data_IF_953128260289
#
_entry.id   IF_953128260289
#
_cell.length_a   1.000
_cell.length_b   1.000
_cell.length_c   1.000
_cell.angle_alpha   90.00
_cell.angle_beta   90.00
_cell.angle_gamma   90.00
#
_symmetry.space_group_name_H-M   'P 1'
#
loop_
_entity.id
_entity.type
_entity.pdbx_description
1 polymer ?
#
# COMPACT_ATOMS: atom_id res chain seq x y z
N UNK A 1 21.56 7.45 -9.55
CA UNK A 1 20.39 6.63 -9.17
C UNK A 1 19.88 7.71 -7.94
N UNK A 2 18.83 8.28 -7.65
CA UNK A 2 17.96 8.95 -7.13
C UNK A 2 18.44 8.88 -5.94
N UNK A 3 18.18 7.86 -4.99
CA UNK A 3 18.03 7.79 -3.73
C UNK A 3 19.60 7.97 -3.21
N UNK A 4 20.43 7.21 -3.77
CA UNK A 4 21.66 7.74 -4.22
C UNK A 4 22.24 9.16 -3.63
N UNK A 5 21.49 9.75 -4.49
CA UNK A 5 21.92 11.27 -4.78
C UNK A 5 21.25 12.31 -3.51
N UNK A 6 19.55 11.89 -3.45
CA UNK A 6 19.52 12.20 -2.09
C UNK A 6 19.92 11.81 -0.87
N UNK A 7 20.60 11.35 -0.74
CA UNK A 7 21.34 10.74 0.79
C UNK A 7 22.62 11.59 0.83
N UNK A 8 23.62 11.46 -0.55
CA UNK A 8 24.78 12.44 -0.40
C UNK A 8 24.52 13.62 -0.33
N UNK A 9 23.51 14.50 -0.45
CA UNK A 9 23.18 15.66 -0.66
C UNK A 9 22.27 16.16 1.26
N UNK A 10 21.67 14.93 1.50
CA UNK A 10 21.74 15.14 2.59
C UNK A 10 22.32 15.20 4.11
N UNK A 11 23.31 14.16 3.44
CA UNK A 11 24.29 13.97 4.68
C UNK A 11 23.93 12.56 5.22
N UNK A 12 22.87 11.95 4.57
CA UNK A 12 21.95 11.03 5.47
C UNK A 12 22.57 9.42 5.26
N UNK A 13 22.48 8.31 6.02
CA UNK A 13 22.65 6.97 6.16
C UNK A 13 21.52 6.61 4.82
N UNK A 14 21.98 5.99 3.65
CA UNK A 14 21.17 4.97 2.63
C UNK A 14 20.91 3.74 3.02
N UNK A 15 19.56 2.99 3.43
CA UNK A 15 19.37 1.93 3.67
C UNK A 15 18.66 1.24 1.95
N UNK A 16 18.99 -0.13 1.38
CA UNK A 16 18.58 0.12 0.36
C UNK A 16 17.67 -1.42 0.84
N UNK A 17 16.01 -0.66 0.42
CA UNK A 17 15.02 -2.22 0.88
C UNK A 17 14.73 -3.24 -0.10
N UNK A 18 14.64 -4.14 -0.31
CA UNK A 18 14.27 -4.70 -1.48
C UNK A 18 13.79 -6.03 -1.25
N UNK A 19 12.81 -6.88 -1.81
CA UNK A 19 12.50 -8.00 -1.91
C UNK A 19 13.29 -9.62 -1.14
N UNK A 20 14.35 -9.34 -1.89
CA UNK A 20 15.76 -10.33 -1.70
C UNK A 20 16.94 -9.47 -2.16
N UNK A 21 17.93 -10.16 -1.14
CA UNK A 21 19.18 -9.61 -1.69
C UNK A 21 20.03 -9.16 -2.56
N UNK A 22 19.88 -9.97 -3.52
CA UNK A 22 20.44 -10.33 -5.03
C UNK A 22 19.38 -9.19 -5.75
N UNK A 23 18.48 -8.80 -5.55
CA UNK A 23 17.64 -8.54 -6.58
C UNK A 23 17.86 -6.82 -6.37
N UNK A 24 19.03 -6.30 -5.64
CA UNK A 24 19.35 -4.89 -5.19
C UNK A 24 20.82 -5.06 -5.69
N UNK A 25 22.09 -6.22 -5.00
CA UNK A 25 23.16 -6.22 -5.47
C UNK A 25 23.32 -6.09 -6.63
N UNK A 26 22.86 -6.59 -7.33
CA UNK A 26 23.16 -6.81 -9.06
C UNK A 26 23.49 -4.83 -9.74
N UNK A 27 23.21 -4.45 -8.96
CA UNK A 27 23.52 -2.87 -9.19
C UNK A 27 24.97 -2.49 -8.26
N UNK A 28 26.00 -2.17 -8.57
CA UNK A 28 27.10 -2.64 -7.92
C UNK A 28 27.13 -1.30 -6.88
N UNK A 29 26.78 0.11 -6.90
CA UNK A 29 26.77 0.97 -5.87
C UNK A 29 25.22 0.72 -5.18
N UNK A 30 24.68 0.30 -5.13
CA UNK A 30 23.50 -0.18 -3.93
C UNK A 30 24.22 -1.49 -3.43
N UNK A 31 25.14 -2.32 -3.88
CA UNK A 31 25.90 -3.88 -3.47
C UNK A 31 26.59 -2.69 -1.87
N UNK A 32 27.19 -1.38 -1.83
CA UNK A 32 27.94 -0.89 -1.14
C UNK A 32 26.82 -0.57 0.36
N UNK A 33 25.79 -0.62 0.27
CA UNK A 33 24.72 -0.27 1.16
C UNK A 33 24.26 -1.32 2.28
N UNK A 34 23.85 -0.90 3.40
CA UNK A 34 22.80 -2.06 4.19
C UNK A 34 21.91 -2.19 3.31
N UNK A 35 21.52 -3.32 2.76
CA UNK A 35 20.61 -4.39 2.35
C UNK A 35 19.59 -4.09 3.39
N UNK A 36 18.16 -4.64 3.41
CA UNK A 36 16.99 -4.97 4.24
C UNK A 36 16.39 -5.83 3.16
N UNK A 37 15.88 -7.14 3.60
CA UNK A 37 15.23 -7.35 3.25
C UNK A 37 13.56 -8.25 3.48
N UNK A 38 12.94 -8.93 2.88
CA UNK A 38 11.43 -9.06 3.27
C UNK A 38 11.82 -10.22 4.38
N UNK A 39 12.92 -10.89 4.49
CA UNK A 39 13.00 -12.12 5.78
C UNK A 39 13.51 -11.70 6.82
N UNK A 40 15.00 -10.35 6.39
CA UNK A 40 15.90 -10.05 7.15
C UNK A 40 16.16 -8.58 7.36
N UNK A 41 16.49 -8.20 8.60
CA UNK A 41 17.09 -6.76 9.10
C UNK A 41 15.66 -5.85 9.59
N UNK A 42 15.83 -4.60 9.76
CA UNK A 42 15.38 -3.66 9.83
C UNK A 42 15.29 -2.61 9.08
N UNK A 43 14.61 -1.31 8.70
CA UNK A 43 15.29 -0.37 8.62
C UNK A 43 15.14 0.79 9.80
N UNK A 44 16.21 1.66 9.86
CA UNK A 44 15.67 2.69 11.19
C UNK A 44 15.19 4.32 10.39
N UNK A 45 15.00 4.55 11.75
CA UNK A 45 14.41 5.95 11.14
C UNK A 45 15.22 7.17 11.20
N UNK A 46 14.97 8.21 10.91
CA UNK A 46 15.76 9.29 10.38
C UNK A 46 16.97 9.00 8.90
N UNK A 47 16.54 8.27 8.21
CA UNK A 47 17.52 8.24 6.93
C UNK A 47 16.86 8.31 5.85
N UNK A 48 17.54 8.14 4.34
CA UNK A 48 16.93 7.44 3.21
C UNK A 48 16.71 6.55 2.80
N UNK A 49 15.82 6.07 2.72
CA UNK A 49 15.54 4.50 2.56
C UNK A 49 15.00 4.30 0.60
N UNK A 50 15.63 3.76 0.07
CA UNK A 50 15.59 3.16 -1.29
C UNK A 50 15.03 2.16 -1.23
N UNK A 51 13.15 2.10 -1.39
CA UNK A 51 12.56 1.06 -1.56
C UNK A 51 12.91 0.48 -3.24
N UNK A 52 13.85 -0.75 -3.02
CA UNK A 52 14.22 -1.14 -4.65
C UNK A 52 13.05 -1.89 -5.10
N UNK A 53 12.41 -1.86 -6.02
CA UNK A 53 11.28 -3.21 -6.69
C UNK A 53 10.61 -3.84 -5.60
N UNK A 54 9.96 -2.68 -4.62
CA UNK A 54 9.51 -3.31 -3.55
C UNK A 54 8.01 -3.77 -3.50
N UNK A 55 7.68 -4.99 -2.91
CA UNK A 55 6.02 -5.61 -2.48
C UNK A 55 5.47 -4.92 -1.66
N UNK A 56 4.83 -5.33 -1.07
CA UNK A 56 3.43 -4.55 -0.27
C UNK A 56 4.20 -5.05 1.20
N UNK A 57 4.33 -5.93 1.35
CA UNK A 57 5.07 -7.13 2.43
C UNK A 57 6.50 -6.25 2.73
N UNK A 58 7.31 -6.01 1.86
CA UNK A 58 8.65 -5.34 2.03
C UNK A 58 8.60 -3.76 2.70
N UNK A 59 7.35 -3.25 2.07
CA UNK A 59 6.84 -1.56 2.51
C UNK A 59 6.20 -2.05 4.02
N UNK A 60 5.83 -2.85 4.57
CA UNK A 60 5.70 -2.99 6.07
C UNK A 60 6.95 -2.64 7.13
N UNK A 61 8.04 -2.75 6.60
CA UNK A 61 9.56 -2.43 7.50
C UNK A 61 9.35 -0.95 7.32
N UNK A 62 8.47 0.05 6.37
CA UNK A 62 8.84 1.27 6.71
C UNK A 62 7.68 1.90 6.87
N UNK A 63 7.07 1.44 7.49
CA UNK A 63 5.30 2.13 7.73
C UNK A 63 5.27 2.80 9.47
N UNK A 64 6.36 2.61 10.05
CA UNK A 64 6.94 2.97 10.96
C UNK A 64 7.24 4.31 11.24
N UNK A 65 7.92 4.55 9.97
CA UNK A 65 8.99 5.43 9.66
C UNK A 65 8.44 6.85 9.64
N UNK A 66 9.09 7.91 10.53
CA UNK A 66 8.44 8.92 10.54
C UNK A 66 9.19 10.19 10.07
N UNK A 67 10.57 10.06 10.16
CA UNK A 67 11.34 11.13 9.72
C UNK A 67 12.30 10.92 8.91
N UNK A 68 11.98 9.02 8.00
CA UNK A 68 13.26 8.93 7.26
C UNK A 68 12.52 9.45 5.86
N UNK A 69 13.16 9.88 4.54
CA UNK A 69 13.11 9.80 3.42
C UNK A 69 12.69 8.54 3.09
N UNK A 70 11.86 8.33 1.92
CA UNK A 70 11.91 7.10 1.21
C UNK A 70 11.76 7.34 0.01
N UNK A 71 12.41 6.62 -1.03
CA UNK A 71 12.57 6.61 -2.07
C UNK A 71 12.24 5.29 -3.01
N UNK A 72 11.07 5.25 -4.01
CA UNK A 72 10.40 4.16 -4.01
C UNK A 72 10.77 4.10 -5.91
N UNK A 73 11.23 3.33 -6.14
CA UNK A 73 11.63 2.69 -7.69
C UNK A 73 10.70 0.94 -8.07
N UNK A 74 9.85 1.34 -8.71
CA UNK A 74 9.08 0.39 -9.55
C UNK A 74 9.44 -0.83 -10.71
N UNK A 75 9.36 -1.52 -10.92
CA UNK A 75 9.32 -2.67 -11.88
C UNK A 75 8.58 -2.19 -12.81
N UNK A 76 7.12 -2.89 -12.15
CA UNK A 76 5.49 -2.65 -12.68
C UNK A 76 5.00 -1.44 -12.21
N UNK A 77 5.13 -0.43 -12.62
CA UNK A 77 4.61 0.61 -12.33
C UNK A 77 2.58 0.02 -12.47
N UNK A 78 2.55 0.69 -10.49
CA UNK A 78 0.89 0.58 -10.34
C UNK A 78 0.64 0.08 -8.95
N UNK A 79 1.94 -1.06 -8.71
CA UNK A 79 1.78 -1.92 -7.19
C UNK A 79 1.54 -1.08 -6.25
N UNK A 80 1.96 -0.14 -6.28
CA UNK A 80 2.46 0.68 -4.96
C UNK A 80 1.50 2.13 -5.26
N UNK A 81 0.87 2.44 -6.48
CA UNK A 81 0.38 3.66 -6.82
C UNK A 81 -0.61 4.21 -5.44
N UNK A 82 -1.57 3.48 -5.47
CA UNK A 82 -2.66 3.82 -4.40
C UNK A 82 -1.95 4.60 -2.35
N UNK A 83 -0.96 3.36 -2.62
CA UNK A 83 -0.18 3.97 -1.06
C UNK A 83 0.86 5.40 -1.64
N UNK A 84 1.17 5.28 -3.16
CA UNK A 84 1.94 6.56 -3.29
C UNK A 84 0.96 8.03 -3.37
N UNK A 85 -0.35 7.65 -3.72
CA UNK A 85 -1.36 8.75 -3.46
C UNK A 85 -1.70 8.79 -2.16
N UNK A 86 -1.71 7.95 -1.58
CA UNK A 86 -2.04 8.30 -0.15
C UNK A 86 -0.87 9.36 0.89
N UNK A 87 -0.07 8.90 0.21
CA UNK A 87 1.36 9.60 0.49
C UNK A 87 1.67 10.45 0.64
N UNK A 88 1.02 11.42 -0.65
CA UNK A 88 1.07 12.55 -1.59
C UNK A 88 2.34 12.49 -2.07
N UNK A 89 3.11 11.53 -2.75
CA UNK A 89 4.70 10.86 -3.35
C UNK A 89 4.70 11.73 -3.95
N UNK A 90 5.94 12.76 -4.86
CA UNK A 90 6.32 12.81 -5.74
C UNK A 90 6.35 11.95 -6.99
N UNK A 91 6.09 12.49 -7.91
CA UNK A 91 6.13 11.45 -8.84
C UNK A 91 6.92 12.05 -9.99
N UNK A 92 8.15 11.77 -9.84
CA UNK A 92 9.56 12.43 -10.76
C UNK A 92 9.39 12.29 -11.96
N UNK A 93 8.76 11.21 -12.83
CA UNK A 93 8.47 11.33 -14.01
C UNK A 93 7.81 12.00 -14.64
N UNK A 94 6.49 12.79 -13.99
CA UNK A 94 5.71 13.32 -14.41
C UNK A 94 6.04 14.71 -13.77
N UNK A 95 6.22 15.00 -12.93
CA UNK A 95 6.83 16.36 -12.12
C UNK A 95 5.64 16.76 -11.37
N UNK A 96 4.90 15.79 -10.72
CA UNK A 96 3.50 15.85 -10.28
C UNK A 96 3.52 15.16 -8.57
N UNK A 97 2.39 15.74 -7.77
CA UNK A 97 2.72 15.28 -6.32
C UNK A 97 0.96 14.47 -6.78
N UNK A 98 1.32 13.42 -6.62
CA UNK A 98 0.31 12.31 -6.38
C UNK A 98 -0.94 12.60 -5.44
N UNK A 99 -2.08 12.19 -5.86
CA UNK A 99 -3.55 13.14 -4.73
C UNK A 99 -4.20 11.66 -4.95
N UNK A 100 -4.85 11.55 -4.23
CA UNK A 100 -5.93 10.77 -4.24
C UNK A 100 -7.31 11.80 -3.64
N UNK A 101 -8.61 12.54 -4.41
CA UNK A 101 -9.79 13.12 -4.09
C UNK A 101 -10.74 12.67 -2.90
N UNK A 102 -10.50 12.63 -1.54
CA UNK A 102 -11.06 11.86 -0.91
C UNK A 102 -12.07 12.59 0.17
N UNK A 103 -12.95 12.36 0.52
CA UNK A 103 -14.19 13.30 1.57
C UNK A 103 -13.38 13.06 2.35
N UNK A 104 -13.88 13.74 3.38
CA UNK A 104 -13.68 13.38 5.10
C UNK A 104 -14.22 12.17 5.74
N UNK A 105 -15.71 12.21 4.87
CA UNK A 105 -16.37 10.97 5.95
C UNK A 105 -16.42 9.37 4.86
N UNK A 106 -15.54 9.69 3.81
CA UNK A 106 -15.03 8.51 3.27
C UNK A 106 -13.56 7.91 3.52
N UNK A 107 -13.02 9.03 4.51
CA UNK A 107 -11.60 8.73 5.02
C UNK A 107 -12.11 7.80 6.60
N UNK A 108 -13.25 8.49 7.27
CA UNK A 108 -13.64 7.81 8.37
C UNK A 108 -14.37 6.38 8.01
N UNK A 109 -14.69 6.23 7.19
CA UNK A 109 -15.32 4.82 6.94
C UNK A 109 -14.22 3.65 6.55
N UNK A 110 -13.05 4.38 5.91
CA UNK A 110 -11.94 3.84 5.34
C UNK A 110 -10.98 2.87 7.27
N UNK A 111 -11.13 4.15 8.12
CA UNK A 111 -10.69 3.93 9.39
C UNK A 111 -11.82 3.06 9.99
N UNK A 112 -12.90 2.86 10.03
CA UNK A 112 -13.74 2.11 10.14
C UNK A 112 -13.33 0.85 9.80
N UNK A 113 -13.36 0.45 8.59
CA UNK A 113 -12.32 -0.84 7.87
C UNK A 113 -11.68 -1.04 8.67
N UNK A 114 -10.34 -0.15 8.78
CA UNK A 114 -9.22 -0.89 9.24
C UNK A 114 -8.97 -1.43 10.89
N UNK A 115 -10.50 -0.82 11.70
CA UNK A 115 -10.70 -0.80 13.10
C UNK A 115 -11.17 -2.40 12.95
N UNK A 116 -12.40 -2.59 12.24
CA UNK A 116 -12.65 -4.03 12.37
C UNK A 116 -11.75 -5.02 12.01
N UNK A 117 -10.46 -4.93 11.54
CA UNK A 117 -9.27 -5.71 11.33
C UNK A 117 -8.57 -5.22 12.78
N UNK A 118 -8.93 -5.48 13.40
CA UNK A 118 -7.86 -5.46 14.88
C UNK A 118 -7.62 -7.03 15.25
N UNK A 119 -8.30 -7.85 15.18
CA UNK A 119 -8.36 -9.47 15.12
C UNK A 119 -7.80 -9.81 13.74
N UNK A 120 -7.52 -8.76 12.46
CA UNK A 120 -7.15 -9.39 11.14
C UNK A 120 -7.86 -9.80 10.17
N UNK A 121 -9.25 -9.53 10.65
CA UNK A 121 -10.88 -9.72 9.62
C UNK A 121 -10.72 -11.51 9.73
N UNK A 122 -10.78 -12.12 10.81
CA UNK A 122 -10.89 -13.54 11.02
C UNK A 122 -12.07 -14.07 11.02
N UNK A 123 -12.94 -13.17 11.86
CA UNK A 123 -14.21 -13.83 12.19
C UNK A 123 -15.42 -13.10 10.88
N UNK A 124 -16.66 -13.88 10.86
CA UNK A 124 -17.98 -13.28 10.06
C UNK A 124 -18.32 -12.04 10.36
N UNK A 125 -18.20 -11.48 11.56
CA UNK A 125 -18.68 -10.12 11.95
C UNK A 125 -18.14 -9.66 11.33
N UNK A 126 -16.71 -9.20 11.36
CA UNK A 126 -15.76 -8.17 10.74
C UNK A 126 -16.11 -8.61 9.33
N UNK A 127 -15.96 -9.45 8.70
CA UNK A 127 -16.63 -9.59 7.29
C UNK A 127 -17.60 -9.39 6.83
N UNK A 128 -18.21 -8.87 7.90
CA UNK A 128 -20.01 -8.11 7.36
C UNK A 128 -20.44 -6.86 7.40
N UNK A 129 -19.60 -6.64 8.73
CA UNK A 129 -19.00 -5.14 8.97
C UNK A 129 -18.30 -4.39 7.74
N UNK A 130 -17.64 -5.22 7.40
CA UNK A 130 -16.59 -4.39 5.88
C UNK A 130 -16.99 -4.54 4.74
N UNK A 131 -18.42 -5.40 4.87
CA UNK A 131 -19.16 -5.51 3.34
C UNK A 131 -19.77 -4.07 3.88
N UNK A 132 -20.29 -4.04 4.82
CA UNK A 132 -21.61 -2.83 5.37
C UNK A 132 -20.86 -1.71 4.76
N UNK A 133 -19.76 -1.36 5.38
CA UNK A 133 -19.06 -0.43 5.03
C UNK A 133 -18.51 -0.02 3.25
N UNK A 134 -18.18 -1.33 2.91
CA UNK A 134 -17.68 -0.67 1.06
C UNK A 134 -19.11 -0.37 0.73
N UNK A 135 -20.29 -1.42 0.87
CA UNK A 135 -21.50 -0.07 0.87
C UNK A 135 -21.60 1.29 0.88
N UNK A 136 -21.16 1.34 2.26
CA UNK A 136 -21.18 3.30 2.16
C UNK A 136 -20.13 3.89 1.50
N UNK A 137 -18.96 3.28 1.15
CA UNK A 137 -17.91 3.98 0.04
C UNK A 137 -19.07 4.14 -1.41
N UNK A 138 -19.21 3.17 -1.32
CA UNK A 138 -19.92 3.15 -3.08
C UNK A 138 -21.32 4.14 -2.59
N UNK A 139 -21.91 4.35 -1.85
CA UNK A 139 -22.92 5.49 -1.99
C UNK A 139 -22.44 6.87 -1.83
N UNK A 140 -21.06 6.89 -1.40
CA UNK A 140 -20.34 8.11 -1.50
C UNK A 140 -19.57 8.13 -2.83
N UNK A 141 -19.19 7.21 -3.41
CA UNK A 141 -18.81 7.43 -4.59
C UNK A 141 -17.44 7.32 -5.02
N UNK A 142 -16.89 6.55 -3.52
CA UNK A 142 -15.64 6.76 -2.90
C UNK A 142 -14.63 4.71 -3.08
N UNK A 143 -15.73 4.08 -3.32
CA UNK A 143 -15.00 2.60 -3.56
C UNK A 143 -14.38 2.50 -4.39
N UNK A 144 -12.69 2.55 -3.98
CA UNK A 144 -11.50 2.00 -4.61
C UNK A 144 -10.61 1.09 -4.09
N UNK A 145 -11.41 -0.16 -4.54
CA UNK A 145 -10.57 -1.94 -4.13
C UNK A 145 -9.25 -0.82 -3.41
N UNK A 146 -8.08 -0.78 -4.08
CA UNK A 146 -6.69 -0.67 -4.47
C UNK A 146 -6.36 0.31 -2.87
N UNK A 147 -7.46 1.21 -3.00
CA UNK A 147 -7.54 2.14 -1.82
C UNK A 147 -7.44 1.88 -0.69
N UNK A 148 -8.76 0.71 -0.52
CA UNK A 148 -8.94 0.19 0.47
C UNK A 148 -7.84 -0.92 1.37
N UNK A 149 -7.34 -1.41 0.06
CA UNK A 149 -6.36 -1.98 0.63
C UNK A 149 -4.87 -1.11 0.76
N UNK A 150 -4.62 -0.28 0.26
CA UNK A 150 -3.67 0.54 0.32
C UNK A 150 -3.45 1.15 2.00
N UNK A 151 -4.76 1.78 2.24
CA UNK A 151 -5.15 2.58 3.39
C UNK A 151 -5.23 1.27 4.55
N UNK A 152 -5.72 -0.05 4.41
CA UNK A 152 -5.26 -0.86 5.46
C UNK A 152 -3.87 -1.03 5.83
N UNK A 153 -2.99 -1.29 4.70
CA UNK A 153 -1.40 -1.36 4.85
C UNK A 153 -0.34 -0.60 5.31
N UNK A 154 -1.19 0.86 5.75
CA UNK A 154 -0.31 1.79 6.60
C UNK A 154 -0.42 1.87 7.89
N UNK A 155 -0.86 0.62 8.57
CA UNK A 155 -0.90 -0.09 10.23
C UNK A 155 -1.03 -1.33 10.17
N UNK A 156 -1.32 -2.23 9.33
CA UNK A 156 -1.66 -3.85 9.41
C UNK A 156 -0.67 -4.64 8.32
N UNK A 157 -0.59 -5.76 9.10
CA UNK A 157 0.78 -6.69 8.65
C UNK A 157 -0.30 -7.09 7.14
N UNK A 158 0.18 -7.34 6.37
CA UNK A 158 0.55 -8.15 4.83
C UNK A 158 -0.60 -9.04 5.31
N UNK A 159 0.10 -10.59 6.00
CA UNK A 159 -0.92 -11.55 6.23
C UNK A 159 -2.53 -10.97 6.64
N UNK A 160 -2.48 -10.05 7.24
CA UNK A 160 -3.99 -9.69 7.77
C UNK A 160 -4.64 -8.84 6.42
N UNK A 161 -3.97 -8.15 6.00
CA UNK A 161 -4.83 -7.48 4.61
C UNK A 161 -5.02 -8.35 3.70
N UNK A 162 -3.98 -9.66 3.47
CA UNK A 162 -4.60 -10.46 2.70
C UNK A 162 -5.89 -11.26 3.14
N UNK A 163 -6.19 -11.17 4.49
CA UNK A 163 -7.68 -11.79 4.74
C UNK A 163 -9.03 -10.66 4.02
N UNK A 164 -8.49 -9.09 4.21
CA UNK A 164 -8.95 -8.12 3.73
C UNK A 164 -9.93 -8.20 2.17
N UNK A 165 -8.49 -8.34 1.54
CA UNK A 165 -8.47 -8.79 0.52
C UNK A 165 -9.39 -10.02 -0.24
N UNK A 166 -9.67 -11.16 0.55
CA UNK A 166 -10.47 -12.01 -0.14
C UNK A 166 -12.22 -11.71 0.13
N UNK A 167 -12.10 -10.63 1.39
CA UNK A 167 -13.28 -10.30 1.75
C UNK A 167 -14.21 -9.02 0.75
N UNK A 168 -13.44 -8.41 0.20
CA UNK A 168 -13.34 -7.68 -1.12
C UNK A 168 -13.39 -8.32 -2.52
N UNK A 169 -12.55 -9.37 -2.85
CA UNK A 169 -12.96 -10.48 -3.96
C UNK A 169 -14.56 -10.84 -3.90
N UNK A 170 -14.67 -11.62 -2.81
CA UNK A 170 -15.77 -12.09 -2.30
C UNK A 170 -17.10 -11.31 -2.33
N UNK A 171 -16.90 -9.84 -2.32
CA UNK A 171 -17.99 -8.88 -2.38
C UNK A 171 -17.82 -8.35 -3.92
N UNK A 172 -16.62 -8.28 -4.34
CA UNK A 172 -16.68 -7.73 -5.51
C UNK A 172 -17.44 -8.57 -6.85
N UNK A 173 -17.02 -10.06 -6.39
CA UNK A 173 -17.36 -11.20 -7.20
C UNK A 173 -19.40 -10.86 -7.18
N UNK A 174 -19.75 -10.73 -5.66
CA UNK A 174 -21.03 -11.41 -5.87
C UNK A 174 -21.93 -10.06 -6.37
N UNK A 175 -21.36 -8.89 -6.23
CA UNK A 175 -21.79 -7.94 -6.73
C UNK A 175 -21.74 -7.83 -8.51
N UNK A 176 -20.83 -8.53 -8.93
CA UNK A 176 -20.80 -9.00 -10.71
C UNK A 176 -22.12 -9.40 -11.13
N UNK A 177 -21.90 -11.21 -10.35
CA UNK A 177 -23.29 -11.90 -10.16
C UNK A 177 -24.71 -11.35 -10.59
N UNK A 178 -24.73 -10.39 -9.56
CA UNK A 178 -26.18 -9.59 -9.25
C UNK A 178 -26.75 -8.97 -10.07
N UNK A 179 -25.61 -7.90 -10.95
CA UNK A 179 -25.84 -6.78 -11.68
C UNK A 179 -25.94 -7.87 -13.00
N UNK A 180 -25.33 -8.61 -13.38
CA UNK A 180 -25.58 -9.79 -14.51
C UNK A 180 -27.14 -10.65 -14.85
N UNK A 181 -27.28 -10.83 -13.51
CA UNK A 181 -28.52 -11.40 -13.07
C UNK A 181 -29.89 -10.35 -13.57
N UNK A 182 -29.62 -9.01 -12.99
CA UNK A 182 -30.57 -8.31 -13.42
C UNK A 182 -30.92 -7.59 -14.85
N UNK A 183 -29.84 -8.03 -15.73
CA UNK A 183 -30.10 -7.30 -16.71
C UNK A 183 -30.45 -8.36 -18.17
N UNK A 184 -30.60 -9.48 -17.35
CA UNK A 184 -31.00 -11.07 -17.98
C UNK A 184 -32.59 -11.07 -18.04
N UNK A 185 -33.04 -10.21 -16.80
CA UNK A 185 -34.22 -10.54 -16.59
C UNK A 185 -34.80 -9.15 -17.27
N UNK A 186 -34.46 -8.03 -17.83
CA UNK A 186 -34.69 -6.95 -18.89
C UNK A 186 -34.54 -7.19 -20.05
N UNK A 187 -34.35 -8.54 -20.43
CA UNK A 187 -34.20 -8.80 -21.91
C UNK A 187 -35.88 -10.09 -22.13
#
# INVERSE_FOLDING_TARGET
MLGLAIARELRLPLTVLSVQKDGATHHPELAKHRIVTERSGSVADGGVVLAWCPRHKTMEKIQHLEKSVVVLVEWIPGEMEAWAKLKQAYNIVTDEVMGIDISAEAVEVLERIVFEGYKGWTDSISERMVRSFVDDLIELGAYNRDLVLAYARQTKYESSVQRLEKILDSYDAAARHSSARRSRLEL
#
